data_IF_009706121607
#
_entry.id   IF_009706121607
#
_cell.length_a   1.000
_cell.length_b   1.000
_cell.length_c   1.000
_cell.angle_alpha   90.00
_cell.angle_beta   90.00
_cell.angle_gamma   90.00
#
_symmetry.space_group_name_H-M   'P 1'
#
loop_
_entity.id
_entity.type
_entity.pdbx_description
1 polymer ?
#
# COMPACT_ATOMS: atom_id res chain seq x y z
N UNK A 1 8.86 7.99 37.86
CA UNK A 1 7.18 7.87 37.45
C UNK A 1 7.72 8.12 35.74
N UNK A 2 8.37 7.26 34.91
CA UNK A 2 8.44 7.14 33.15
C UNK A 2 7.46 6.87 32.46
N UNK A 3 6.35 7.00 33.28
CA UNK A 3 5.63 5.68 32.77
C UNK A 3 4.47 6.39 31.58
N UNK A 4 4.42 7.43 30.80
CA UNK A 4 3.25 8.22 30.72
C UNK A 4 3.65 8.58 28.78
N UNK A 5 5.08 8.65 28.36
CA UNK A 5 5.23 8.70 27.05
C UNK A 5 5.18 8.33 25.93
N UNK A 6 4.91 6.75 26.15
CA UNK A 6 4.45 5.89 25.13
C UNK A 6 2.86 6.27 24.62
N UNK A 7 1.84 6.32 25.85
CA UNK A 7 0.27 7.25 25.90
C UNK A 7 0.04 7.95 25.56
N UNK A 8 0.78 8.86 25.61
CA UNK A 8 0.50 9.84 25.00
C UNK A 8 0.90 10.86 23.56
N UNK A 9 1.95 9.78 23.17
CA UNK A 9 2.04 9.56 21.43
C UNK A 9 1.14 8.97 20.80
N UNK A 10 0.73 7.71 21.67
CA UNK A 10 -0.56 7.28 20.97
C UNK A 10 -1.56 7.54 20.59
N UNK A 11 -2.25 8.70 21.41
CA UNK A 11 -3.07 9.69 21.86
C UNK A 11 -3.22 10.61 20.97
N UNK A 12 -1.97 10.99 20.63
CA UNK A 12 -1.72 12.24 19.95
C UNK A 12 -1.47 11.94 18.09
N UNK A 13 -1.08 10.38 17.85
CA UNK A 13 -1.06 10.01 16.57
C UNK A 13 -2.67 9.69 16.19
N UNK A 14 -3.52 9.29 17.18
CA UNK A 14 -5.36 9.36 16.53
C UNK A 14 -5.43 10.38 16.60
N UNK A 15 -4.74 11.28 17.16
CA UNK A 15 -5.79 12.82 16.58
C UNK A 15 -5.21 13.50 15.46
N UNK A 16 -4.43 13.04 14.80
CA UNK A 16 -3.27 13.66 13.97
C UNK A 16 -4.07 12.50 12.74
N UNK A 17 -4.41 11.52 12.44
CA UNK A 17 -4.85 10.35 12.21
C UNK A 17 -6.23 10.94 11.86
N UNK A 18 -7.14 11.26 12.63
CA UNK A 18 -8.71 12.41 12.77
C UNK A 18 -8.69 13.72 12.19
N UNK A 19 -7.79 14.45 12.32
CA UNK A 19 -7.21 15.26 11.54
C UNK A 19 -6.51 15.65 9.85
N UNK A 20 -6.48 13.88 9.13
CA UNK A 20 -5.52 14.05 8.19
C UNK A 20 -4.06 14.01 8.04
N UNK A 21 -3.74 14.73 9.25
CA UNK A 21 -2.34 14.58 9.53
C UNK A 21 -1.20 13.39 9.38
N UNK A 22 -1.52 12.49 8.75
CA UNK A 22 -0.61 11.34 8.43
C UNK A 22 0.29 11.03 8.69
N UNK A 23 1.22 11.58 7.95
CA UNK A 23 3.10 11.68 8.45
C UNK A 23 3.37 12.23 9.51
N UNK A 24 2.81 13.00 9.96
CA UNK A 24 3.03 13.26 11.77
C UNK A 24 2.33 11.74 12.72
N UNK A 25 1.05 11.74 12.28
CA UNK A 25 0.45 10.56 13.15
C UNK A 25 1.41 9.19 12.85
N UNK A 26 1.75 9.06 12.18
CA UNK A 26 2.95 7.91 11.26
C UNK A 26 4.14 7.66 12.73
N UNK A 27 4.42 9.13 12.67
CA UNK A 27 5.67 9.08 13.52
C UNK A 27 5.75 8.79 14.61
N UNK A 28 4.17 9.86 15.30
CA UNK A 28 4.16 9.41 16.71
C UNK A 28 4.00 7.99 16.84
N UNK A 29 3.22 7.14 16.05
CA UNK A 29 2.57 5.77 16.38
C UNK A 29 4.26 4.61 16.30
N UNK A 30 4.72 5.34 16.02
CA UNK A 30 6.42 4.47 15.25
C UNK A 30 6.71 4.51 16.53
N UNK A 31 7.00 5.99 17.05
CA UNK A 31 7.89 6.35 18.66
C UNK A 31 7.05 5.62 19.75
N UNK A 32 6.05 5.29 19.63
CA UNK A 32 4.51 4.52 20.49
C UNK A 32 5.86 3.37 20.59
N UNK A 33 5.95 2.67 19.66
CA UNK A 33 5.91 0.80 19.60
C UNK A 33 7.48 1.41 19.43
N UNK A 34 8.64 1.67 19.49
CA UNK A 34 10.07 2.05 20.03
C UNK A 34 10.20 2.21 21.50
N UNK A 35 9.13 3.36 22.11
CA UNK A 35 9.52 3.22 23.29
C UNK A 35 8.71 2.12 24.41
N UNK A 36 7.42 1.45 23.84
CA UNK A 36 7.13 -0.21 24.35
C UNK A 36 6.58 -0.91 23.37
N UNK A 37 7.42 -2.06 22.66
CA UNK A 37 7.05 -3.13 21.52
C UNK A 37 5.82 -3.87 21.88
N UNK A 38 5.74 -3.74 23.50
CA UNK A 38 4.53 -4.80 23.75
C UNK A 38 3.38 -3.96 23.89
N UNK A 39 3.20 -2.49 23.80
CA UNK A 39 2.15 -2.05 23.71
C UNK A 39 1.08 -2.07 22.25
N UNK A 40 0.18 -3.12 22.42
CA UNK A 40 -0.69 -3.45 21.19
C UNK A 40 -1.28 -1.88 20.75
N UNK A 41 -1.97 -1.33 21.32
CA UNK A 41 -2.08 -0.14 21.05
C UNK A 41 -1.43 0.57 19.80
N UNK A 42 -0.15 0.86 20.27
CA UNK A 42 1.11 1.71 19.24
C UNK A 42 0.85 1.04 17.95
N UNK A 43 0.72 -0.67 17.97
CA UNK A 43 0.16 -1.16 16.16
C UNK A 43 -1.10 -0.95 15.41
N UNK A 44 -2.06 -0.80 17.00
CA UNK A 44 -3.40 -0.10 16.02
C UNK A 44 -2.86 1.02 15.69
N UNK A 45 -2.08 1.96 16.21
CA UNK A 45 -2.48 3.51 15.63
C UNK A 45 -1.64 3.70 14.56
N UNK A 46 -0.24 2.44 14.50
CA UNK A 46 0.29 2.65 13.14
C UNK A 46 -0.44 2.36 11.75
N UNK A 47 -0.97 0.74 11.84
CA UNK A 47 -1.81 0.19 11.23
C UNK A 47 -2.83 1.26 10.72
N UNK A 48 -4.01 1.81 11.67
CA UNK A 48 -4.55 3.12 11.49
C UNK A 48 -4.04 3.90 10.56
N UNK A 49 -3.07 4.51 11.24
CA UNK A 49 -2.56 5.42 10.12
C UNK A 49 -2.22 4.93 8.18
N UNK A 50 -1.24 3.72 8.31
CA UNK A 50 -1.19 3.44 6.99
C UNK A 50 -2.35 2.84 6.32
N UNK A 51 -3.64 2.19 6.95
CA UNK A 51 -4.87 1.95 6.14
C UNK A 51 -5.28 3.47 5.85
N UNK A 52 -5.50 4.37 6.31
CA UNK A 52 -5.66 5.84 5.80
C UNK A 52 -4.84 6.58 4.98
N UNK A 53 -3.80 6.07 4.65
CA UNK A 53 -2.31 6.38 3.76
C UNK A 53 -3.02 5.39 2.45
N UNK A 54 -3.85 4.80 2.63
CA UNK A 54 -4.14 3.55 1.85
C UNK A 54 -2.93 2.31 1.68
N UNK A 55 -2.37 2.58 2.04
CA UNK A 55 -1.28 1.66 2.33
C UNK A 55 -1.26 0.69 2.97
N UNK A 56 -2.38 -0.36 2.50
CA UNK A 56 -3.51 -2.23 2.83
C UNK A 56 -2.11 -2.68 3.49
N UNK A 57 -1.31 -3.21 2.45
CA UNK A 57 -0.08 -4.32 2.49
C UNK A 57 0.82 -3.88 3.98
N UNK A 58 0.72 -2.21 3.72
CA UNK A 58 1.77 -2.20 4.95
C UNK A 58 1.26 -2.69 6.40
N UNK A 59 -0.20 -1.92 6.27
CA UNK A 59 -0.84 -1.54 7.30
C UNK A 59 -1.55 -3.44 8.24
N UNK A 60 -1.53 -4.13 7.37
CA UNK A 60 -1.74 -5.69 7.43
C UNK A 60 -0.57 -6.19 8.04
N UNK A 61 0.50 -6.07 7.41
CA UNK A 61 1.61 -6.44 8.26
C UNK A 61 2.24 -5.47 9.51
N UNK A 62 1.74 -4.67 9.73
CA UNK A 62 1.65 -3.97 11.20
C UNK A 62 0.56 -4.46 12.21
N UNK A 63 -0.27 -4.90 11.54
CA UNK A 63 -1.58 -5.39 12.86
C UNK A 63 -0.70 -6.97 12.60
N UNK A 64 -0.44 -7.67 12.02
CA UNK A 64 0.29 -8.94 12.57
C UNK A 64 1.36 -8.55 13.07
N UNK A 65 2.47 -7.96 13.25
CA UNK A 65 3.40 -7.90 14.33
C UNK A 65 2.66 -7.18 15.27
N UNK A 66 1.78 -6.48 15.66
CA UNK A 66 0.94 -6.42 16.94
C UNK A 66 0.65 -7.43 17.30
N UNK A 67 -0.57 -8.68 16.64
CA UNK A 67 -0.86 -10.10 17.26
C UNK A 67 0.15 -10.97 17.71
N UNK A 68 1.53 -10.52 17.45
CA UNK A 68 2.67 -11.07 17.95
C UNK A 68 2.47 -11.02 19.63
N UNK A 69 2.51 -10.07 19.26
CA UNK A 69 2.60 -9.66 21.04
C UNK A 69 1.08 -9.34 21.93
N UNK A 70 0.29 -9.53 20.93
CA UNK A 70 -1.28 -9.90 22.16
C UNK A 70 -2.36 -10.02 21.22
N UNK A 71 -2.22 -11.73 20.95
CA UNK A 71 -2.72 -12.89 19.49
C UNK A 71 -4.32 -12.24 19.72
N UNK A 72 -5.03 -12.01 20.95
CA UNK A 72 -6.49 -11.96 20.94
C UNK A 72 -7.15 -10.39 21.04
N UNK A 73 -6.37 -9.70 20.83
CA UNK A 73 -6.93 -8.16 20.69
C UNK A 73 -7.26 -7.93 19.73
N UNK A 74 -8.87 -7.90 19.25
CA UNK A 74 -10.26 -7.45 18.55
C UNK A 74 -9.47 -6.11 17.53
N UNK A 75 -8.89 -5.13 18.35
CA UNK A 75 -8.73 -3.99 17.70
C UNK A 75 -7.78 -4.59 16.54
N UNK A 76 -6.67 -4.96 16.77
CA UNK A 76 -5.80 -5.17 15.47
C UNK A 76 -6.41 -6.84 14.53
N UNK A 77 -6.90 -7.93 15.07
CA UNK A 77 -7.71 -8.75 14.22
C UNK A 77 -8.85 -7.99 13.52
N UNK A 78 -9.72 -6.75 14.00
CA UNK A 78 -10.18 -6.11 12.59
C UNK A 78 -9.56 -5.40 12.26
N UNK A 79 -8.32 -4.67 12.18
CA UNK A 79 -7.53 -3.95 11.58
C UNK A 79 -7.40 -4.62 10.36
N UNK A 80 -6.65 -6.49 10.74
CA UNK A 80 -6.43 -7.23 9.51
C UNK A 80 -7.58 -7.50 8.71
N UNK A 81 -8.80 -7.76 9.34
CA UNK A 81 -9.85 -8.06 8.32
C UNK A 81 -10.36 -7.17 7.59
N UNK A 82 -10.27 -6.01 8.01
CA UNK A 82 -10.52 -4.64 7.09
C UNK A 82 -9.25 -4.23 5.46
N UNK A 83 -7.46 -4.62 6.14
CA UNK A 83 -7.05 -4.83 5.16
C UNK A 83 -7.23 -5.59 4.37
N UNK A 84 -7.48 -6.89 4.95
CA UNK A 84 -7.90 -8.16 3.47
C UNK A 84 -9.16 -8.12 2.36
N UNK A 85 -9.97 -7.53 3.33
CA UNK A 85 -11.56 -6.50 2.25
C UNK A 85 -11.13 -5.66 1.52
N UNK A 86 -9.77 -4.87 1.55
CA UNK A 86 -9.50 -3.48 0.87
C UNK A 86 -8.38 -3.92 -0.06
N UNK A 87 -7.33 -5.25 0.35
CA UNK A 87 -6.33 -5.80 -0.58
C UNK A 87 -7.47 -7.00 -1.48
N UNK A 88 -8.62 -7.52 -0.89
CA UNK A 88 -9.06 -8.26 -2.25
C UNK A 88 -10.00 -7.72 -3.01
N UNK A 89 -10.63 -6.14 -2.58
CA UNK A 89 -11.76 -5.59 -3.79
C UNK A 89 -10.70 -4.71 -4.40
N UNK A 90 -9.37 -4.76 -4.28
CA UNK A 90 -8.21 -4.32 -5.15
C UNK A 90 -8.26 -5.13 -6.33
N UNK A 91 -7.99 -6.38 -5.95
CA UNK A 91 -7.79 -7.88 -6.85
C UNK A 91 -8.97 -8.19 -7.17
N UNK A 92 -10.10 -7.63 -7.17
CA UNK A 92 -11.93 -7.93 -7.81
C UNK A 92 -11.91 -7.31 -8.83
N UNK A 93 -11.16 -6.40 -8.80
CA UNK A 93 -11.29 -5.18 -9.95
C UNK A 93 -12.65 -4.35 -9.66
N UNK A 94 -13.21 -4.32 -8.04
CA UNK A 94 -14.28 -3.77 -8.17
C UNK A 94 -13.98 -2.15 -7.44
N UNK A 95 -12.34 -1.74 -8.12
CA UNK A 95 -12.17 -0.10 -7.89
C UNK A 95 -13.33 0.91 -8.48
N UNK A 96 -13.75 1.61 -7.19
CA UNK A 96 -14.48 2.41 -7.83
C UNK A 96 -13.50 3.38 -8.89
N UNK A 97 -14.15 4.06 -9.64
CA UNK A 97 -13.62 4.87 -10.58
C UNK A 97 -12.35 6.03 -9.61
N UNK A 98 -12.81 6.56 -8.80
CA UNK A 98 -12.00 7.59 -7.85
C UNK A 98 -10.84 6.41 -7.87
N UNK A 99 -10.45 5.31 -7.01
CA UNK A 99 -9.59 5.01 -6.62
C UNK A 99 -8.88 4.04 -7.53
N UNK A 100 -9.61 4.09 -8.64
CA UNK A 100 -8.54 3.76 -10.03
C UNK A 100 -7.50 4.67 -10.16
N UNK A 101 -8.29 5.70 -10.72
CA UNK A 101 -7.81 7.21 -11.05
C UNK A 101 -6.90 7.81 -9.83
N UNK A 102 -6.74 7.47 -8.30
CA UNK A 102 -5.85 7.74 -7.24
C UNK A 102 -4.64 6.94 -7.42
N UNK A 103 -5.37 5.20 -7.96
CA UNK A 103 -3.94 4.51 -7.67
C UNK A 103 -3.02 4.76 -8.99
N UNK A 104 -3.65 5.08 -10.13
CA UNK A 104 -2.85 5.17 -11.60
C UNK A 104 -1.86 6.74 -11.05
N UNK A 105 -2.48 7.53 -10.46
CA UNK A 105 -1.75 8.87 -10.13
C UNK A 105 -0.68 8.77 -8.89
N UNK A 106 -0.69 7.67 -8.18
CA UNK A 106 -0.01 7.51 -7.17
C UNK A 106 1.44 6.48 -7.98
N UNK A 107 0.88 5.53 -8.97
CA UNK A 107 1.92 4.92 -9.69
C UNK A 107 2.25 5.75 -10.70
N UNK A 108 1.79 6.59 -11.20
CA UNK A 108 2.59 8.01 -11.93
C UNK A 108 3.51 8.57 -10.85
N UNK A 109 3.64 8.46 -9.91
CA UNK A 109 4.75 9.48 -8.68
C UNK A 109 5.88 8.36 -8.30
N UNK A 110 5.31 6.73 -9.29
CA UNK A 110 6.60 5.82 -8.56
C UNK A 110 7.79 5.82 -9.46
N UNK A 111 8.85 6.10 -8.91
CA UNK A 111 10.24 6.38 -9.72
C UNK A 111 10.23 5.08 -10.87
N UNK A 112 10.07 4.06 -10.74
CA UNK A 112 10.20 2.96 -10.88
C UNK A 112 9.20 2.50 -12.60
N UNK A 113 8.02 2.95 -11.93
CA UNK A 113 6.85 2.93 -12.79
C UNK A 113 6.91 4.26 -14.09
N UNK A 114 7.81 5.45 -13.61
CA UNK A 114 8.79 5.89 -14.93
C UNK A 114 9.82 5.99 -15.66
N UNK A 115 10.72 5.31 -14.68
CA UNK A 115 11.71 4.40 -15.93
C UNK A 115 11.58 3.16 -16.76
N UNK A 116 9.82 2.47 -16.30
CA UNK A 116 9.29 1.71 -16.98
C UNK A 116 8.98 2.19 -18.45
N UNK A 117 7.96 3.55 -18.16
CA UNK A 117 7.57 4.28 -18.88
C UNK A 117 8.21 5.13 -20.05
N UNK A 118 9.64 5.43 -19.68
CA UNK A 118 11.15 5.98 -20.14
C UNK A 118 11.06 5.23 -21.04
N UNK A 119 11.44 3.83 -20.56
CA UNK A 119 12.40 3.04 -21.29
C UNK A 119 11.88 2.74 -23.04
N UNK A 120 12.86 2.88 -23.81
CA UNK A 120 12.36 2.68 -25.18
C UNK A 120 11.79 1.12 -25.31
N UNK A 121 11.88 0.17 -25.19
CA UNK A 121 11.15 -0.88 -25.11
C UNK A 121 10.98 -1.06 -25.16
N UNK A 122 10.35 -0.50 -23.70
CA UNK A 122 8.96 -0.26 -23.55
C UNK A 122 8.01 0.04 -24.29
N UNK A 123 8.04 1.62 -24.37
CA UNK A 123 7.25 2.39 -25.61
C UNK A 123 7.11 1.58 -26.79
N UNK A 124 8.10 1.08 -27.31
CA UNK A 124 7.67 0.11 -28.51
C UNK A 124 6.88 -0.97 -27.85
N UNK A 125 6.99 -1.92 -26.62
CA UNK A 125 5.93 -2.55 -26.98
C UNK A 125 4.19 -2.27 -26.74
N UNK A 126 4.13 -1.50 -25.93
CA UNK A 126 2.91 -0.38 -25.95
C UNK A 126 2.52 -0.11 -27.32
N UNK A 127 3.06 0.65 -28.27
CA UNK A 127 2.58 0.40 -29.77
C UNK A 127 2.24 -0.68 -30.27
N UNK A 128 3.43 -1.55 -30.30
CA UNK A 128 3.39 -3.01 -31.27
C UNK A 128 1.71 -3.55 -30.17
N UNK A 129 1.43 -3.19 -29.14
CA UNK A 129 -0.17 -4.09 -28.24
C UNK A 129 -0.64 -3.08 -28.85
N UNK A 130 -1.13 -2.13 -29.35
CA UNK A 130 -2.34 -1.54 -30.31
C UNK A 130 -1.98 -1.69 -31.82
N UNK A 131 -0.92 -2.24 -32.30
CA UNK A 131 -0.81 -1.48 -34.12
C UNK A 131 -0.97 -3.40 -34.40
N UNK A 132 0.25 -4.15 -33.71
CA UNK A 132 0.51 -5.45 -34.08
C UNK A 132 0.77 -6.42 -33.32
N UNK A 133 -0.45 -7.58 -32.71
CA UNK A 133 -0.76 -8.58 -31.49
C UNK A 133 0.62 -9.27 -32.33
N UNK A 134 0.92 -9.59 -32.75
CA UNK A 134 2.00 -10.97 -33.10
C UNK A 134 3.29 -9.94 -32.57
N UNK A 135 4.02 -9.28 -33.05
CA UNK A 135 5.28 -8.25 -32.61
C UNK A 135 5.24 -8.07 -30.72
N UNK A 136 3.70 -7.87 -30.47
CA UNK A 136 3.71 -7.79 -28.67
C UNK A 136 3.40 -8.82 -28.19
N UNK A 137 2.99 -10.42 -29.18
CA UNK A 137 3.70 -11.65 -28.00
C UNK A 137 4.72 -12.46 -28.19
N UNK A 138 5.53 -11.45 -29.14
CA UNK A 138 7.13 -11.19 -29.64
C UNK A 138 7.88 -11.29 -27.79
N UNK A 139 7.42 -10.16 -27.71
CA UNK A 139 8.00 -9.31 -26.29
C UNK A 139 7.68 -9.94 -25.05
N UNK A 140 6.93 -10.34 -25.27
CA UNK A 140 6.11 -10.96 -23.93
C UNK A 140 6.70 -12.67 -23.87
N UNK A 141 7.55 -12.92 -24.68
CA UNK A 141 9.01 -13.98 -24.32
C UNK A 141 10.10 -14.06 -23.76
N UNK A 142 10.30 -12.25 -23.47
CA UNK A 142 11.31 -11.66 -22.61
C UNK A 142 10.77 -11.93 -21.26
N UNK A 143 11.23 -12.53 -20.51
CA UNK A 143 11.13 -12.38 -18.71
C UNK A 143 11.00 -10.92 -18.13
N UNK A 144 12.28 -10.31 -18.98
CA UNK A 144 12.18 -8.49 -17.72
C UNK A 144 11.20 -8.13 -18.76
N UNK A 145 10.61 -8.12 -19.85
CA UNK A 145 9.62 -6.98 -20.04
C UNK A 145 8.62 -7.69 -19.57
N UNK A 146 8.05 -8.59 -19.63
CA UNK A 146 6.69 -9.77 -19.08
C UNK A 146 6.70 -9.13 -17.26
N UNK A 147 7.64 -8.88 -16.85
CA UNK A 147 7.92 -8.39 -15.50
C UNK A 147 7.37 -7.14 -15.55
N UNK A 148 7.80 -6.40 -16.15
CA UNK A 148 7.60 -4.41 -16.43
C UNK A 148 6.50 -4.37 -16.71
N UNK A 149 5.48 -5.22 -17.56
CA UNK A 149 4.37 -5.41 -18.23
C UNK A 149 3.19 -5.34 -17.01
N UNK A 150 3.89 -6.61 -16.15
CA UNK A 150 2.54 -7.11 -14.98
C UNK A 150 3.02 -5.73 -13.95
N UNK A 151 4.09 -4.96 -13.84
CA UNK A 151 3.97 -3.96 -12.84
C UNK A 151 2.78 -2.98 -13.37
N UNK A 152 2.56 -2.41 -14.97
CA UNK A 152 2.06 -1.65 -15.38
C UNK A 152 0.49 -1.92 -15.09
N UNK A 153 0.58 -3.05 -15.47
CA UNK A 153 -1.49 -3.82 -15.26
C UNK A 153 -1.53 -3.62 -13.49
N UNK A 154 -0.55 -3.91 -12.84
CA UNK A 154 -0.93 -4.22 -11.16
C UNK A 154 -1.06 -2.58 -10.79
N UNK A 155 -0.53 -1.69 -11.70
CA UNK A 155 -0.56 0.18 -11.45
C UNK A 155 -1.83 0.53 -12.04
N UNK A 156 -2.58 -0.31 -12.63
CA UNK A 156 -3.87 -0.17 -13.26
C UNK A 156 -3.68 1.07 -14.63
N UNK A 157 -2.51 1.17 -15.19
CA UNK A 157 -1.13 1.87 -16.11
C UNK A 157 -2.27 1.18 -17.42
N UNK A 158 -1.78 0.11 -17.55
CA UNK A 158 -2.16 -0.74 -19.27
C UNK A 158 -2.94 -1.64 -18.40
N UNK A 159 -4.19 -1.90 -19.41
CA UNK A 159 -5.07 -2.78 -19.54
C UNK A 159 -4.91 -3.77 -20.54
N UNK A 160 -4.51 -5.06 -20.33
CA UNK A 160 -4.45 -6.53 -21.21
C UNK A 160 -6.12 -6.32 -21.33
N UNK A 161 -6.37 -6.07 -23.04
CA UNK A 161 -7.64 -6.70 -23.49
C UNK A 161 -7.92 -7.86 -24.14
#
# INVERSE_FOLDING_TARGET
>A
MAGCCFQAYSNRAACYTKLGALPEGLKDAEKCIELDPTFSKGYTRKGAVQFFMKEYDKALETYQEGLKHDPHNQELLDGVRRCVEQLNKASRGDLSPEELKERQAKAMQDPEIQNILSDPVMRQVLVDFQENPKAAQEHMKNPMVTSKIQKLVQAGIVQMR
#
